data_IF_142918199691
#
_entry.id   IF_142918199691
#
_cell.length_a   1.000
_cell.length_b   1.000
_cell.length_c   1.000
_cell.angle_alpha   90.00
_cell.angle_beta   90.00
_cell.angle_gamma   90.00
#
_symmetry.space_group_name_H-M   'P 1'
#
loop_
_entity.id
_entity.type
_entity.pdbx_description
1 polymer ?
#
# COMPACT_ATOMS: atom_id res chain seq x y z
N UNK A 1 44.92 -33.27 29.97
CA UNK A 1 44.64 -34.68 30.43
C UNK A 1 44.81 -35.44 29.84
N UNK A 2 45.57 -36.64 29.45
CA UNK A 2 45.79 -37.68 28.68
C UNK A 2 44.77 -39.02 29.64
N UNK A 3 45.06 -39.14 30.49
CA UNK A 3 44.02 -40.19 31.42
C UNK A 3 43.69 -39.77 32.49
N UNK A 4 42.93 -40.88 33.22
CA UNK A 4 41.89 -40.59 34.77
C UNK A 4 42.70 -40.13 35.97
N UNK A 5 42.14 -39.51 36.59
CA UNK A 5 42.76 -39.57 38.07
C UNK A 5 42.22 -40.56 38.68
N UNK A 6 42.91 -41.90 38.73
CA UNK A 6 42.32 -43.42 39.67
C UNK A 6 43.40 -42.65 40.67
N UNK A 7 44.29 -41.80 41.21
CA UNK A 7 44.80 -41.79 42.50
C UNK A 7 43.87 -42.17 43.72
N UNK A 8 42.71 -41.72 43.93
CA UNK A 8 41.84 -42.05 44.90
C UNK A 8 41.26 -43.82 44.63
N UNK A 9 41.44 -43.63 44.07
CA UNK A 9 41.13 -45.47 44.03
C UNK A 9 43.00 -46.57 44.57
N UNK A 10 43.71 -45.90 44.01
CA UNK A 10 45.31 -46.29 44.26
C UNK A 10 45.07 -46.07 45.87
N UNK A 11 44.79 -44.96 46.48
CA UNK A 11 44.71 -44.99 47.95
C UNK A 11 43.93 -45.64 48.50
N UNK A 12 42.54 -46.20 47.97
CA UNK A 12 41.92 -46.38 48.64
C UNK A 12 41.98 -48.31 48.51
N UNK A 13 42.67 -48.76 47.49
CA UNK A 13 43.40 -50.04 47.15
C UNK A 13 44.62 -49.76 48.14
N UNK A 14 45.62 -49.07 48.97
CA UNK A 14 46.16 -49.01 49.88
C UNK A 14 46.07 -49.36 51.29
N UNK A 15 44.47 -48.50 51.48
CA UNK A 15 44.15 -49.25 52.69
C UNK A 15 43.05 -50.89 52.76
N UNK A 16 42.96 -51.54 51.57
CA UNK A 16 42.83 -52.64 51.60
C UNK A 16 44.11 -53.38 51.97
N UNK A 17 45.28 -53.08 51.42
CA UNK A 17 46.81 -53.61 51.92
C UNK A 17 46.48 -53.87 52.74
N UNK A 18 46.75 -52.53 53.60
CA UNK A 18 46.73 -52.57 55.09
C UNK A 18 46.07 -53.56 56.18
N UNK A 19 44.67 -53.49 55.75
CA UNK A 19 43.77 -54.49 55.98
C UNK A 19 43.84 -56.04 55.91
N UNK A 20 44.54 -56.09 54.68
CA UNK A 20 45.03 -57.70 54.70
C UNK A 20 46.28 -58.01 55.60
N UNK A 21 47.06 -56.82 55.63
CA UNK A 21 48.64 -56.87 56.30
C UNK A 21 47.92 -57.02 57.53
N UNK A 22 47.17 -56.57 57.64
CA UNK A 22 46.63 -56.67 59.81
C UNK A 22 45.39 -57.92 60.08
N UNK A 23 45.58 -59.07 58.50
CA UNK A 23 44.41 -60.48 58.53
C UNK A 23 43.05 -60.10 59.12
N UNK A 24 42.88 -58.67 58.63
CA UNK A 24 41.55 -58.01 58.95
C UNK A 24 41.09 -58.54 57.34
N UNK A 25 40.82 -59.91 56.83
CA UNK A 25 40.32 -60.51 55.73
C UNK A 25 38.92 -60.11 55.10
N UNK A 26 37.79 -60.32 55.63
CA UNK A 26 36.44 -59.34 55.27
C UNK A 26 36.55 -57.78 54.93
N UNK A 27 37.21 -56.96 55.61
CA UNK A 27 37.29 -55.64 55.68
C UNK A 27 38.25 -55.51 54.23
N UNK A 28 39.48 -56.11 54.56
CA UNK A 28 40.12 -56.00 52.59
C UNK A 28 39.56 -55.94 51.64
N UNK A 29 38.85 -57.46 52.02
CA UNK A 29 37.90 -57.73 50.85
C UNK A 29 36.92 -56.35 50.21
N UNK A 30 36.57 -55.88 51.30
CA UNK A 30 35.22 -54.71 50.88
C UNK A 30 36.09 -53.49 50.72
N UNK A 31 36.91 -53.10 51.16
CA UNK A 31 38.22 -52.36 50.40
C UNK A 31 38.40 -52.42 49.20
N UNK A 32 38.78 -53.38 49.15
CA UNK A 32 38.92 -53.70 47.88
C UNK A 32 38.73 -53.60 46.70
N UNK A 33 36.96 -54.08 46.77
CA UNK A 33 35.49 -54.07 45.64
C UNK A 33 35.42 -52.46 45.66
N UNK A 34 35.49 -51.71 46.81
CA UNK A 34 35.53 -50.57 46.65
C UNK A 34 36.26 -49.80 46.07
N UNK A 35 37.90 -50.00 46.32
CA UNK A 35 38.57 -49.74 45.54
C UNK A 35 38.13 -49.75 43.53
N UNK A 36 38.14 -51.14 43.35
CA UNK A 36 37.65 -51.41 41.89
C UNK A 36 36.70 -50.67 41.34
N UNK A 37 35.93 -50.95 42.01
CA UNK A 37 34.26 -49.45 41.96
C UNK A 37 34.65 -48.09 41.11
N UNK A 38 35.45 -47.99 42.12
CA UNK A 38 35.82 -46.48 42.54
C UNK A 38 36.54 -45.82 40.95
N UNK A 39 37.51 -47.04 40.58
CA UNK A 39 38.29 -46.85 39.79
C UNK A 39 37.89 -47.46 38.15
N UNK A 40 36.65 -48.30 38.06
CA UNK A 40 35.32 -47.90 36.99
C UNK A 40 35.28 -47.00 37.42
N UNK A 41 34.35 -46.82 37.70
CA UNK A 41 33.47 -45.25 37.73
C UNK A 41 34.16 -44.12 37.38
N UNK A 42 35.54 -43.85 37.99
CA UNK A 42 36.32 -42.57 37.68
C UNK A 42 36.66 -43.05 36.10
N UNK A 43 37.15 -43.99 35.81
CA UNK A 43 37.43 -44.01 34.45
C UNK A 43 36.41 -43.69 33.21
N UNK A 44 35.23 -44.70 33.17
CA UNK A 44 33.90 -44.25 32.91
C UNK A 44 33.94 -42.44 33.16
N UNK A 45 33.72 -41.87 34.06
CA UNK A 45 33.12 -40.39 34.44
C UNK A 45 34.11 -39.51 33.36
N UNK A 46 35.60 -39.99 33.10
CA UNK A 46 36.70 -39.20 32.50
C UNK A 46 36.65 -39.50 31.28
N UNK A 47 36.58 -40.72 30.68
CA UNK A 47 36.02 -40.82 29.64
C UNK A 47 34.96 -40.08 29.41
N UNK A 48 33.79 -40.49 29.59
CA UNK A 48 32.27 -39.19 29.10
C UNK A 48 32.99 -38.07 28.81
N UNK A 49 33.28 -37.22 30.52
CA UNK A 49 33.95 -35.66 30.66
C UNK A 49 34.88 -35.07 29.37
N UNK A 50 36.12 -36.59 28.51
CA UNK A 50 37.09 -35.91 27.35
C UNK A 50 36.33 -36.39 26.24
N UNK A 51 35.63 -36.97 26.29
CA UNK A 51 34.25 -37.21 25.06
C UNK A 51 33.79 -35.97 24.72
N UNK A 52 33.13 -35.43 25.87
CA UNK A 52 32.01 -33.99 25.47
C UNK A 52 33.47 -32.73 25.49
N UNK A 53 34.30 -32.90 26.25
CA UNK A 53 35.45 -31.96 26.03
C UNK A 53 35.95 -31.97 24.64
N UNK A 54 36.02 -32.73 24.09
CA UNK A 54 36.51 -32.85 22.51
C UNK A 54 35.18 -32.32 21.38
N UNK A 55 34.78 -32.85 21.76
CA UNK A 55 33.54 -32.38 21.71
C UNK A 55 32.94 -30.49 21.14
N UNK A 56 33.19 -30.32 22.18
CA UNK A 56 32.99 -28.50 22.46
C UNK A 56 34.21 -28.08 21.92
N UNK A 57 35.59 -28.40 22.13
CA UNK A 57 36.85 -28.05 21.21
C UNK A 57 36.57 -28.09 20.18
N UNK A 58 36.41 -29.48 19.12
CA UNK A 58 35.62 -29.57 17.96
C UNK A 58 34.56 -28.27 17.41
N UNK A 59 33.66 -27.94 18.29
CA UNK A 59 32.61 -26.77 17.92
C UNK A 59 33.43 -25.50 18.19
N UNK A 60 33.94 -25.01 19.03
CA UNK A 60 35.39 -24.19 19.03
C UNK A 60 35.79 -23.55 17.70
N UNK A 61 36.74 -24.73 17.00
CA UNK A 61 37.37 -24.76 16.37
C UNK A 61 35.94 -24.58 14.77
N UNK A 62 35.27 -25.09 14.76
CA UNK A 62 34.53 -25.26 13.35
C UNK A 62 33.40 -23.26 13.43
N UNK A 63 33.53 -22.97 14.98
CA UNK A 63 32.85 -21.31 14.87
C UNK A 63 33.93 -20.74 14.63
N UNK A 64 35.45 -20.86 14.84
CA UNK A 64 36.23 -20.06 14.60
C UNK A 64 36.99 -20.37 13.33
N UNK A 65 36.45 -20.97 12.17
CA UNK A 65 36.91 -20.90 10.88
C UNK A 65 35.40 -20.60 10.09
N UNK A 66 34.25 -20.25 10.50
CA UNK A 66 33.29 -19.50 10.39
C UNK A 66 33.34 -17.84 10.80
N UNK A 67 34.55 -17.66 11.15
CA UNK A 67 34.43 -16.00 11.74
C UNK A 67 33.65 -15.76 12.92
N UNK A 68 32.62 -16.57 13.85
CA UNK A 68 31.96 -16.57 14.94
C UNK A 68 33.11 -16.37 16.37
N UNK A 69 32.15 -15.55 17.19
CA UNK A 69 32.48 -15.17 18.52
C UNK A 69 32.80 -16.62 19.36
N UNK A 70 33.97 -16.98 19.81
CA UNK A 70 34.10 -18.15 20.33
C UNK A 70 34.77 -17.47 22.42
N UNK A 71 34.94 -16.66 22.82
CA UNK A 71 35.61 -16.69 23.76
C UNK A 71 34.82 -17.51 24.83
N UNK A 72 33.28 -17.23 24.45
CA UNK A 72 32.44 -17.12 26.00
C UNK A 72 32.24 -19.34 26.04
N UNK A 73 32.46 -19.73 24.71
CA UNK A 73 32.67 -21.35 25.16
C UNK A 73 33.97 -21.62 25.16
N UNK A 74 35.32 -21.15 25.13
CA UNK A 74 36.88 -21.12 25.43
C UNK A 74 36.87 -21.46 27.13
N UNK A 75 35.79 -19.68 27.85
CA UNK A 75 36.10 -20.08 28.87
C UNK A 75 35.28 -20.99 29.73
N UNK A 76 34.20 -21.60 29.25
CA UNK A 76 33.50 -22.37 29.62
C UNK A 76 34.49 -23.94 29.75
N UNK A 77 35.09 -24.30 28.60
CA UNK A 77 36.21 -25.32 28.40
C UNK A 77 37.10 -24.71 29.43
N UNK A 78 37.86 -24.09 29.73
CA UNK A 78 38.51 -23.31 31.45
C UNK A 78 37.84 -24.09 32.31
N UNK A 79 36.71 -23.38 32.34
CA UNK A 79 36.01 -23.17 33.69
C UNK A 79 35.79 -24.93 33.95
N UNK A 80 35.18 -25.65 33.32
CA UNK A 80 35.15 -27.17 33.34
C UNK A 80 36.35 -27.71 33.73
N UNK A 81 37.71 -27.42 33.23
CA UNK A 81 38.91 -28.05 33.49
C UNK A 81 39.19 -27.71 35.22
N UNK A 82 39.06 -26.45 35.04
CA UNK A 82 39.08 -25.81 37.18
C UNK A 82 38.09 -26.58 37.90
N UNK A 83 36.89 -27.58 37.38
CA UNK A 83 36.35 -27.93 38.33
C UNK A 83 36.73 -28.85 38.09
N UNK A 84 36.83 -29.59 37.21
CA UNK A 84 37.60 -31.04 37.37
C UNK A 84 38.80 -31.61 38.79
N UNK A 85 39.20 -30.10 38.38
CA UNK A 85 40.93 -29.97 39.48
C UNK A 85 40.38 -29.39 40.81
N UNK A 86 39.05 -29.37 40.99
CA UNK A 86 39.02 -28.62 42.21
C UNK A 86 38.20 -29.80 43.30
N UNK A 87 37.97 -30.53 42.27
CA UNK A 87 37.15 -32.25 43.12
C UNK A 87 36.17 -32.43 43.77
N UNK A 88 35.33 -33.19 44.41
CA UNK A 88 34.22 -33.46 45.02
C UNK A 88 34.65 -34.58 46.05
N UNK A 89 33.89 -34.45 47.01
CA UNK A 89 33.95 -35.84 48.20
C UNK A 89 33.09 -36.74 47.78
N UNK A 90 32.79 -37.69 46.98
CA UNK A 90 32.01 -39.13 46.89
C UNK A 90 32.57 -40.19 47.52
N UNK A 91 31.54 -40.94 48.28
CA UNK A 91 31.55 -41.80 49.05
C UNK A 91 32.62 -42.25 50.26
N UNK A 92 33.28 -41.04 50.84
CA UNK A 92 34.36 -41.00 52.04
C UNK A 92 35.76 -41.13 50.88
N UNK A 93 35.79 -40.54 50.00
CA UNK A 93 36.92 -40.16 49.25
C UNK A 93 37.09 -38.87 48.30
N UNK A 94 37.83 -38.47 48.29
CA UNK A 94 38.08 -36.80 47.53
C UNK A 94 38.16 -37.44 45.91
N UNK A 95 37.67 -37.16 44.83
CA UNK A 95 37.57 -37.54 43.45
C UNK A 95 37.45 -36.39 42.66
N UNK A 96 37.79 -36.40 41.65
CA UNK A 96 38.15 -35.54 40.62
C UNK A 96 36.93 -35.31 39.78
N UNK A 97 35.74 -33.91 40.24
CA UNK A 97 34.44 -33.56 39.37
C UNK A 97 34.53 -33.75 37.63
N UNK A 98 33.94 -34.78 37.04
CA UNK A 98 33.97 -35.10 35.93
C UNK A 98 33.06 -34.98 35.90
N UNK A 99 31.89 -35.70 36.61
CA UNK A 99 30.66 -35.56 36.16
C UNK A 99 29.86 -34.03 36.21
N UNK A 100 30.05 -32.91 36.79
CA UNK A 100 29.86 -31.60 36.30
C UNK A 100 30.27 -31.30 35.84
N UNK A 101 31.52 -31.19 35.55
CA UNK A 101 32.26 -30.78 34.71
C UNK A 101 31.72 -31.10 33.07
N UNK A 102 31.46 -32.32 33.01
CA UNK A 102 30.69 -33.63 31.91
C UNK A 102 29.40 -32.34 31.51
N UNK A 103 28.53 -32.18 32.48
CA UNK A 103 27.32 -31.96 32.17
C UNK A 103 27.33 -29.85 31.90
N UNK A 104 28.73 -29.31 32.40
CA UNK A 104 29.09 -27.89 31.70
C UNK A 104 29.46 -27.87 30.52
N UNK A 105 29.87 -29.04 29.84
CA UNK A 105 30.76 -28.78 28.52
C UNK A 105 29.82 -29.39 27.94
N UNK A 106 29.10 -30.16 28.16
CA UNK A 106 28.13 -30.57 26.87
C UNK A 106 26.74 -29.91 26.53
N UNK A 107 26.38 -29.12 27.82
CA UNK A 107 25.03 -28.11 28.21
C UNK A 107 25.80 -26.63 26.64
N UNK A 108 27.38 -26.58 26.79
CA UNK A 108 28.52 -25.09 26.41
C UNK A 108 28.39 -25.90 24.97
N UNK A 109 28.31 -27.15 24.47
CA UNK A 109 28.22 -27.74 23.03
C UNK A 109 26.98 -27.66 22.44
N UNK A 110 25.76 -27.93 23.07
CA UNK A 110 24.51 -27.60 22.55
C UNK A 110 24.06 -25.89 22.35
N UNK A 111 24.85 -25.14 23.40
CA UNK A 111 24.38 -24.10 23.20
C UNK A 111 25.37 -23.42 22.11
N UNK A 112 26.05 -23.82 21.72
CA UNK A 112 27.19 -23.58 20.49
C UNK A 112 26.74 -23.72 18.98
N UNK A 113 25.87 -25.34 19.50
CA UNK A 113 25.77 -25.57 18.16
C UNK A 113 24.26 -25.05 17.83
N UNK A 114 23.85 -24.81 18.57
CA UNK A 114 22.32 -24.08 18.44
C UNK A 114 22.18 -22.44 17.83
N UNK A 115 23.74 -21.83 18.43
CA UNK A 115 23.99 -20.70 18.04
C UNK A 115 24.60 -20.66 16.62
N UNK A 116 25.65 -21.96 16.20
CA UNK A 116 26.72 -22.15 15.14
C UNK A 116 25.52 -22.05 14.07
N UNK A 117 24.30 -22.88 14.16
CA UNK A 117 23.06 -23.32 13.17
C UNK A 117 22.37 -21.90 13.36
N UNK A 118 22.13 -21.15 14.42
CA UNK A 118 21.41 -19.59 13.63
C UNK A 118 22.08 -18.60 12.98
N UNK A 119 23.12 -18.77 13.42
CA UNK A 119 24.33 -17.53 12.45
C UNK A 119 24.87 -17.88 11.32
N UNK A 120 24.58 -19.29 10.85
CA UNK A 120 24.60 -19.57 9.14
C UNK A 120 23.11 -19.29 8.58
N UNK A 121 22.15 -19.38 9.35
CA UNK A 121 20.87 -19.02 8.65
C UNK A 121 20.78 -17.55 8.80
N UNK A 122 21.24 -16.74 9.56
CA UNK A 122 21.51 -15.09 9.88
C UNK A 122 22.50 -15.12 8.56
N UNK A 123 23.62 -15.84 8.23
CA UNK A 123 24.41 -15.38 6.97
C UNK A 123 23.75 -15.38 5.67
N UNK A 124 23.02 -16.70 5.39
CA UNK A 124 21.93 -16.56 4.24
C UNK A 124 21.03 -15.91 3.95
N UNK A 125 20.22 -15.17 5.29
CA UNK A 125 19.43 -14.38 4.96
C UNK A 125 20.34 -12.87 4.59
N UNK A 126 21.02 -12.42 5.20
CA UNK A 126 22.00 -11.30 5.04
C UNK A 126 22.32 -11.40 2.87
N UNK A 127 22.70 -12.59 2.53
CA UNK A 127 23.25 -12.78 1.60
C UNK A 127 22.18 -12.90 0.95
N UNK A 128 21.02 -13.05 1.20
CA UNK A 128 19.85 -12.77 0.06
C UNK A 128 19.74 -11.36 -0.09
N UNK A 129 19.44 -10.53 1.57
CA UNK A 129 19.13 -8.96 1.56
C UNK A 129 20.18 -8.39 0.44
N UNK A 130 21.64 -8.98 0.45
CA UNK A 130 22.52 -8.30 -0.45
C UNK A 130 22.14 -8.51 -1.92
N UNK A 131 21.85 -9.71 -2.33
CA UNK A 131 21.83 -9.90 -3.36
C UNK A 131 20.49 -9.14 -3.86
N UNK A 132 19.20 -9.00 -2.91
CA UNK A 132 18.49 -8.71 -3.60
C UNK A 132 18.19 -6.59 -3.71
N UNK A 133 19.29 -6.02 -2.59
CA UNK A 133 19.72 -4.69 -2.91
C UNK A 133 20.95 -4.55 -4.13
N UNK A 134 21.51 -5.64 -4.74
CA UNK A 134 22.18 -5.44 -5.98
C UNK A 134 21.22 -5.71 -7.26
N UNK A 135 20.41 -6.74 -7.18
CA UNK A 135 18.93 -6.78 -8.14
C UNK A 135 18.64 -5.43 -8.43
N UNK A 136 18.12 -4.63 -7.11
CA UNK A 136 17.61 -3.43 -7.52
C UNK A 136 18.46 -2.27 -8.19
N UNK A 137 19.76 -2.37 -7.52
CA UNK A 137 20.64 -1.30 -8.31
C UNK A 137 21.12 -1.38 -9.40
N UNK A 138 20.88 -2.63 -9.52
CA UNK A 138 21.38 -3.13 -11.51
C UNK A 138 20.00 -3.29 -12.13
N UNK A 139 18.63 -2.59 -11.74
CA UNK A 139 17.81 -1.91 -12.83
C UNK A 139 17.95 -1.39 -13.68
N UNK A 140 17.89 -2.74 -15.16
CA UNK A 140 17.53 -1.67 -16.66
C UNK A 140 16.66 -0.52 -16.62
N UNK A 141 17.01 0.76 -17.53
CA UNK A 141 16.20 1.59 -17.63
C UNK A 141 16.88 3.10 -17.30
N UNK A 142 17.17 3.22 -15.89
CA UNK A 142 17.65 4.38 -15.35
C UNK A 142 18.72 5.06 -16.51
N UNK A 143 18.67 6.07 -16.98
CA UNK A 143 19.71 7.09 -17.82
C UNK A 143 21.11 7.22 -17.16
N UNK A 144 20.96 7.37 -15.68
CA UNK A 144 21.98 7.35 -14.80
C UNK A 144 22.31 6.16 -13.88
N UNK A 145 22.80 4.79 -14.32
CA UNK A 145 22.20 3.77 -13.25
C UNK A 145 23.40 3.88 -11.41
N UNK A 146 24.31 4.59 -11.58
CA UNK A 146 25.00 4.93 -10.57
C UNK A 146 24.46 5.43 -9.80
N UNK A 147 23.52 6.68 -10.15
CA UNK A 147 22.93 7.88 -9.28
C UNK A 147 21.44 7.09 -8.97
N UNK A 148 21.00 6.60 -9.75
CA UNK A 148 20.09 5.79 -9.13
C UNK A 148 20.22 4.77 -7.84
N UNK A 149 21.44 3.75 -8.25
CA UNK A 149 21.49 2.95 -7.72
C UNK A 149 22.25 3.58 -6.08
N UNK A 150 22.58 4.65 -6.06
CA UNK A 150 23.10 5.57 -4.52
C UNK A 150 21.82 5.77 -3.88
N UNK A 151 20.60 6.19 -4.56
CA UNK A 151 19.88 7.15 -4.06
C UNK A 151 18.97 5.58 -3.56
N UNK A 152 18.53 4.65 -4.54
CA UNK A 152 17.50 3.80 -4.32
C UNK A 152 18.26 2.39 -2.95
N UNK A 153 19.80 1.87 -3.03
CA UNK A 153 20.00 1.18 -2.23
C UNK A 153 20.58 1.64 -0.96
N UNK A 154 21.29 3.13 -0.62
CA UNK A 154 21.93 3.45 0.13
C UNK A 154 21.73 3.14 1.62
N UNK A 155 20.10 3.56 1.88
CA UNK A 155 19.46 3.12 3.28
C UNK A 155 19.63 1.66 3.68
N UNK A 156 19.29 0.93 2.41
CA UNK A 156 18.82 -0.55 2.25
C UNK A 156 20.37 -0.92 2.81
N UNK A 157 22.05 -0.92 2.16
CA UNK A 157 23.28 -1.23 2.82
C UNK A 157 23.77 -0.64 3.90
N UNK A 158 23.06 0.12 4.28
CA UNK A 158 23.41 1.10 5.88
C UNK A 158 22.63 0.22 7.04
N UNK A 159 21.68 -0.50 6.70
CA UNK A 159 20.90 -1.66 7.16
C UNK A 159 21.30 -3.04 6.77
N UNK A 160 21.87 -2.91 5.67
CA UNK A 160 22.53 -4.50 5.62
C UNK A 160 24.40 -4.60 6.86
N UNK A 161 24.74 -3.33 6.55
CA UNK A 161 25.90 -3.08 7.65
C UNK A 161 25.69 -2.94 9.13
N UNK A 162 24.38 -2.67 9.49
CA UNK A 162 23.73 -2.71 11.05
C UNK A 162 23.48 -4.34 11.10
N UNK A 163 22.61 -5.16 10.11
CA UNK A 163 22.49 -6.83 10.45
C UNK A 163 23.66 -7.95 10.47
N UNK A 164 25.31 -7.08 9.73
CA UNK A 164 26.29 -7.99 9.48
C UNK A 164 27.10 -7.61 10.69
N UNK A 165 26.92 -6.51 11.80
CA UNK A 165 27.08 -5.76 12.64
C UNK A 165 26.57 -7.26 13.84
N UNK A 166 25.31 -6.99 13.69
CA UNK A 166 24.45 -7.54 14.81
C UNK A 166 24.48 -8.71 14.98
N UNK A 167 24.72 -9.81 13.82
CA UNK A 167 25.39 -10.96 13.24
C UNK A 167 26.95 -11.03 14.09
N UNK A 168 28.08 -10.16 13.95
CA UNK A 168 28.86 -9.91 14.41
C UNK A 168 29.19 -9.80 15.89
N UNK A 169 27.98 -9.44 16.65
CA UNK A 169 28.03 -9.37 18.10
C UNK A 169 27.54 -10.56 18.78
N UNK A 170 26.80 -11.69 18.03
CA UNK A 170 26.12 -12.85 18.64
C UNK A 170 24.41 -12.35 18.35
N UNK A 171 23.77 -11.61 17.62
CA UNK A 171 22.60 -11.22 17.27
C UNK A 171 22.31 -11.59 16.31
N UNK A 172 22.36 -12.84 16.09
CA UNK A 172 22.02 -13.80 15.01
C UNK A 172 20.22 -13.48 14.70
N UNK A 173 19.60 -13.70 15.69
CA UNK A 173 17.84 -13.60 15.49
C UNK A 173 17.56 -12.02 14.99
N UNK A 174 18.24 -11.09 15.93
CA UNK A 174 18.03 -9.57 15.03
C UNK A 174 18.59 -9.46 13.70
N UNK A 175 19.73 -9.98 13.50
CA UNK A 175 20.09 -10.13 12.27
C UNK A 175 19.46 -10.41 11.23
N UNK A 176 18.73 -11.58 11.52
CA UNK A 176 17.78 -12.34 10.16
C UNK A 176 17.00 -11.45 10.24
N UNK A 177 16.37 -11.54 11.22
CA UNK A 177 15.01 -9.71 11.10
C UNK A 177 15.16 -9.01 10.19
N UNK A 178 16.48 -8.20 10.24
CA UNK A 178 16.95 -6.56 9.67
C UNK A 178 16.87 -7.39 8.18
N UNK A 179 17.79 -8.28 7.80
CA UNK A 179 18.22 -9.23 6.77
C UNK A 179 17.05 -9.13 5.65
N UNK A 180 15.89 -10.04 6.53
CA UNK A 180 14.31 -10.39 5.85
C UNK A 180 14.12 -9.18 5.22
N UNK A 181 13.82 -7.88 6.38
CA UNK A 181 12.98 -6.63 6.11
C UNK A 181 14.06 -5.99 5.39
N UNK A 182 15.21 -6.11 4.96
CA UNK A 182 15.61 -5.52 3.35
C UNK A 182 15.62 -6.00 2.36
N UNK A 183 15.09 -7.79 2.31
CA UNK A 183 14.94 -8.63 1.29
C UNK A 183 13.58 -8.35 0.80
N UNK A 184 12.70 -7.81 1.65
CA UNK A 184 11.16 -7.64 1.71
C UNK A 184 10.71 -6.08 1.24
N UNK A 185 11.87 -4.82 1.71
CA UNK A 185 11.57 -3.75 0.99
C UNK A 185 12.23 -3.25 -0.42
N UNK A 186 13.55 -3.98 -0.55
CA UNK A 186 14.38 -4.28 -1.96
C UNK A 186 13.51 -5.10 -3.44
N UNK A 187 12.52 -6.03 -2.30
CA UNK A 187 11.45 -6.54 -3.77
C UNK A 187 10.47 -5.80 -3.73
N UNK A 188 10.05 -5.48 -3.29
CA UNK A 188 8.83 -4.59 -3.31
C UNK A 188 9.67 -3.02 -4.07
N UNK A 189 10.50 -2.15 -3.65
CA UNK A 189 10.93 -1.12 -4.14
C UNK A 189 11.47 -1.13 -5.84
N UNK A 190 11.73 -2.47 -6.34
CA UNK A 190 11.72 -2.69 -7.47
C UNK A 190 10.55 -3.20 -8.25
N UNK A 191 9.60 -4.01 -7.38
CA UNK A 191 8.09 -3.63 -8.06
C UNK A 191 7.33 -2.33 -8.21
N UNK A 192 7.97 -1.83 -7.71
CA UNK A 192 7.19 -0.17 -7.68
C UNK A 192 7.73 0.57 -8.76
N UNK A 193 9.37 0.37 -8.80
CA UNK A 193 9.75 0.57 -9.70
C UNK A 193 9.57 0.21 -11.37
N UNK A 194 8.81 -0.85 -11.68
CA UNK A 194 8.28 -1.93 -12.55
C UNK A 194 7.18 -1.03 -13.12
N UNK A 195 6.45 -0.79 -12.04
CA UNK A 195 4.76 -0.16 -11.95
C UNK A 195 4.52 0.85 -12.08
N UNK A 196 5.39 1.90 -11.48
CA UNK A 196 5.77 3.12 -11.55
C UNK A 196 5.94 3.77 -12.87
N UNK A 197 7.16 2.78 -13.53
CA UNK A 197 7.62 3.28 -14.74
C UNK A 197 6.36 3.02 -16.24
N UNK A 198 6.00 2.14 -15.75
CA UNK A 198 4.55 1.30 -16.86
C UNK A 198 3.27 2.97 -16.67
N UNK A 199 3.15 2.92 -15.24
CA UNK A 199 2.12 4.14 -14.85
C UNK A 199 2.56 5.55 -16.13
N UNK A 200 3.44 5.64 -16.14
CA UNK A 200 4.15 6.95 -16.70
C UNK A 200 3.57 7.32 -18.20
N UNK A 201 4.35 5.74 -18.58
CA UNK A 201 3.75 5.66 -20.22
C UNK A 201 3.00 5.41 -20.17
N UNK A 202 1.94 4.94 -19.39
CA UNK A 202 0.89 4.83 -19.76
C UNK A 202 -0.51 6.46 -20.29
N UNK A 203 0.44 7.32 -19.15
CA UNK A 203 -0.01 8.66 -18.51
C UNK A 203 0.45 9.67 -19.54
N UNK A 204 1.59 9.44 -20.24
CA UNK A 204 1.89 9.93 -21.34
C UNK A 204 1.44 9.65 -22.53
N UNK A 205 0.93 8.65 -22.83
CA UNK A 205 -0.16 8.44 -23.86
C UNK A 205 -1.13 8.75 -23.98
N UNK A 206 -1.92 8.70 -22.30
CA UNK A 206 -3.60 9.34 -22.38
C UNK A 206 -3.35 11.12 -22.64
N UNK A 207 -2.31 11.67 -21.85
CA UNK A 207 -1.80 12.93 -22.34
C UNK A 207 -1.67 12.95 -23.81
N UNK A 208 -0.95 12.41 -24.91
CA UNK A 208 -1.01 12.71 -25.93
C UNK A 208 -2.04 12.32 -26.55
N UNK A 209 -3.21 11.70 -26.26
CA UNK A 209 -4.20 11.12 -26.54
C UNK A 209 -5.08 12.48 -26.57
N UNK A 210 -5.34 12.89 -25.34
CA UNK A 210 -5.79 14.27 -24.88
C UNK A 210 -5.29 15.73 -25.08
N UNK A 211 -4.35 15.31 -25.80
CA UNK A 211 -3.33 16.45 -26.96
C UNK A 211 -4.47 16.67 -27.87
N UNK A 212 -4.19 15.30 -29.08
CA UNK A 212 -5.11 15.11 -30.07
C UNK A 212 -6.50 15.50 -30.12
N UNK A 213 -6.97 15.06 -29.21
CA UNK A 213 -8.24 15.91 -29.17
C UNK A 213 -8.42 17.59 -28.97
N UNK A 214 -7.27 18.20 -28.40
CA UNK A 214 -7.10 19.42 -28.33
C UNK A 214 -7.24 19.67 -26.96
N UNK A 215 -6.82 18.92 -26.25
CA UNK A 215 -6.72 19.49 -24.49
C UNK A 215 -5.38 19.95 -24.32
N UNK A 216 -5.24 21.02 -23.31
CA UNK A 216 -4.14 22.02 -22.87
C UNK A 216 -3.27 20.85 -21.52
N UNK A 217 -2.30 20.36 -22.21
CA UNK A 217 -1.81 19.31 -21.34
C UNK A 217 -0.08 19.85 -20.71
N UNK A 218 0.21 21.00 -20.81
CA UNK A 218 1.27 21.59 -20.47
C UNK A 218 2.38 21.53 -18.85
N UNK A 219 1.03 21.63 -18.10
CA UNK A 219 1.50 22.11 -17.01
C UNK A 219 1.82 20.44 -16.42
N UNK A 220 0.95 19.10 -16.93
CA UNK A 220 1.12 18.21 -16.21
C UNK A 220 2.54 17.73 -17.08
N UNK A 221 3.23 17.68 -17.94
CA UNK A 221 4.41 17.51 -19.01
C UNK A 221 5.48 17.64 -17.86
N UNK A 222 5.15 19.12 -16.92
CA UNK A 222 6.50 19.47 -16.35
C UNK A 222 6.58 18.64 -15.27
N UNK A 223 5.39 18.03 -14.64
CA UNK A 223 5.14 17.41 -13.51
C UNK A 223 5.57 15.84 -13.91
N UNK A 224 5.34 15.47 -14.74
CA UNK A 224 5.67 14.06 -15.27
C UNK A 224 7.18 14.19 -15.81
N UNK A 225 7.92 15.17 -15.99
CA UNK A 225 9.37 15.25 -16.12
C UNK A 225 9.90 15.22 -14.78
N UNK A 226 9.26 15.98 -14.10
CA UNK A 226 9.94 15.68 -13.02
C UNK A 226 9.80 14.18 -12.00
N UNK A 227 8.54 13.87 -11.84
CA UNK A 227 8.49 12.86 -11.53
C UNK A 227 9.39 10.91 -11.96
N UNK A 228 9.59 11.35 -13.78
CA UNK A 228 10.82 10.67 -13.98
C UNK A 228 12.22 10.88 -13.54
N UNK A 229 12.38 12.26 -13.33
CA UNK A 229 13.91 12.66 -12.99
C UNK A 229 14.16 12.10 -11.31
N UNK A 230 12.79 12.08 -10.47
CA UNK A 230 12.91 11.37 -8.97
C UNK A 230 13.16 10.20 -9.16
N UNK A 231 12.63 9.12 -10.28
CA UNK A 231 12.63 7.70 -10.32
C UNK A 231 14.06 7.51 -10.95
N UNK A 232 14.56 8.52 -11.67
CA UNK A 232 16.42 8.42 -12.09
C UNK A 232 17.18 8.83 -10.68
N UNK A 233 16.83 9.79 -10.02
CA UNK A 233 17.71 9.44 -8.94
C UNK A 233 17.40 9.00 -7.75
N UNK A 234 16.95 7.55 -7.68
CA UNK A 234 16.44 6.00 -7.17
C UNK A 234 15.35 6.80 -6.01
N UNK A 235 14.62 7.66 -5.96
CA UNK A 235 13.62 8.06 -5.34
C UNK A 235 12.00 7.30 -5.70
N UNK A 236 11.66 6.16 -5.48
CA UNK A 236 11.08 5.12 -5.94
C UNK A 236 9.73 5.62 -5.46
N UNK A 237 9.53 5.37 -4.02
CA UNK A 237 8.04 5.91 -3.37
C UNK A 237 7.69 7.03 -3.39
N UNK A 238 8.42 8.49 -3.66
CA UNK A 238 7.92 9.23 -4.25
C UNK A 238 7.14 9.35 -5.16
N UNK A 239 8.04 8.92 -6.21
CA UNK A 239 7.53 8.99 -7.30
C UNK A 239 6.80 8.25 -7.93
N UNK A 240 6.15 7.28 -6.97
CA UNK A 240 4.95 6.63 -6.97
C UNK A 240 3.93 7.09 -6.70
N UNK A 241 3.89 7.57 -6.15
CA UNK A 241 2.78 8.52 -5.04
C UNK A 241 2.66 9.73 -6.33
N UNK A 242 3.89 10.18 -6.82
CA UNK A 242 3.61 11.79 -7.81
C UNK A 242 2.88 10.60 -8.89
N UNK A 243 3.10 9.73 -9.48
CA UNK A 243 2.85 8.97 -10.60
C UNK A 243 1.22 8.91 -10.79
N UNK A 244 0.93 8.05 -9.37
CA UNK A 244 -0.50 8.45 -9.00
C UNK A 244 -1.46 9.03 -9.15
N UNK A 245 -0.89 10.28 -8.17
CA UNK A 245 -1.20 11.63 -8.68
C UNK A 245 -1.54 11.99 -10.09
N UNK A 246 -0.64 11.98 -10.63
CA UNK A 246 -0.76 12.71 -12.18
C UNK A 246 -2.11 11.84 -13.28
N UNK A 247 -1.76 10.04 -12.51
CA UNK A 247 -2.90 9.49 -13.52
C UNK A 247 -4.03 10.02 -13.28
N UNK A 248 -4.59 10.37 -12.02
CA UNK A 248 -5.86 10.83 -11.42
C UNK A 248 -5.94 12.64 -12.14
N UNK A 249 -4.83 12.85 -11.83
CA UNK A 249 -5.33 14.29 -12.63
C UNK A 249 -5.58 14.38 -14.30
N UNK A 250 -4.63 13.79 -14.88
CA UNK A 250 -5.21 13.76 -16.26
C UNK A 250 -5.98 12.68 -16.37
N UNK A 251 -7.12 11.76 -15.78
CA UNK A 251 -8.15 11.66 -15.76
C UNK A 251 -9.56 12.45 -15.65
N UNK A 252 -8.89 12.98 -14.92
CA UNK A 252 -9.68 14.21 -13.93
C UNK A 252 -10.28 15.41 -15.17
N UNK A 253 -9.30 15.84 -15.89
CA UNK A 253 -8.84 16.19 -17.14
C UNK A 253 -9.84 15.84 -18.10
N UNK A 254 -9.24 14.78 -18.25
CA UNK A 254 -10.17 13.93 -19.86
C UNK A 254 -11.43 14.01 -18.92
N UNK A 255 -11.96 13.34 -18.16
CA UNK A 255 -13.85 13.29 -18.08
C UNK A 255 -14.12 14.69 -18.11
N UNK A 256 -13.42 16.16 -17.40
CA UNK A 256 -14.22 17.32 -17.29
C UNK A 256 -14.67 17.88 -18.99
N UNK A 257 -13.51 17.39 -19.76
CA UNK A 257 -13.55 17.81 -21.19
C UNK A 257 -14.46 16.68 -22.04
N UNK A 258 -14.23 15.84 -22.23
CA UNK A 258 -15.51 15.00 -22.53
C UNK A 258 -16.91 15.41 -22.39
N UNK A 259 -17.04 15.80 -21.13
CA UNK A 259 -18.25 15.97 -20.38
C UNK A 259 -18.67 17.52 -20.87
N UNK A 260 -17.75 18.50 -20.88
CA UNK A 260 -17.92 19.50 -21.98
C UNK A 260 -18.40 19.83 -23.31
N UNK A 261 -17.26 18.70 -23.69
CA UNK A 261 -18.04 18.71 -25.40
C UNK A 261 -18.43 18.15 -25.74
N UNK A 262 -18.98 17.05 -25.41
CA UNK A 262 -20.61 15.89 -25.66
C UNK A 262 -21.60 17.09 -24.98
N UNK A 263 -21.29 17.76 -23.87
CA UNK A 263 -22.95 18.46 -23.02
C UNK A 263 -22.95 19.80 -24.12
N UNK A 264 -21.46 20.45 -24.37
CA UNK A 264 -22.26 21.43 -25.53
C UNK A 264 -22.67 20.82 -26.91
N UNK A 265 -22.22 19.96 -27.51
CA UNK A 265 -23.10 19.35 -28.41
C UNK A 265 -24.13 19.16 -28.65
N UNK A 266 -24.25 18.67 -27.19
CA UNK A 266 -26.18 17.99 -26.96
C UNK A 266 -26.81 19.53 -26.96
N UNK A 267 -26.09 20.22 -26.25
CA UNK A 267 -27.35 21.46 -26.17
C UNK A 267 -27.40 22.81 -26.79
N UNK A 268 -26.33 22.78 -28.18
CA UNK A 268 -26.47 22.93 -29.56
C UNK A 268 -27.45 22.23 -30.22
N UNK A 269 -27.76 20.76 -30.34
CA UNK A 269 -28.58 20.45 -30.92
C UNK A 269 -30.13 20.60 -30.75
N UNK A 270 -29.95 20.32 -28.76
CA UNK A 270 -31.34 21.44 -28.11
C UNK A 270 -31.71 22.39 -28.83
N UNK A 271 -30.48 23.89 -28.57
CA UNK A 271 -31.13 25.08 -28.48
C UNK A 271 -31.46 25.08 -30.64
N UNK A 272 -30.66 24.59 -31.52
CA UNK A 272 -31.45 24.70 -32.67
C UNK A 272 -32.76 23.96 -33.23
N UNK A 273 -33.13 22.90 -32.64
CA UNK A 273 -34.43 22.52 -32.30
C UNK A 273 -35.18 23.62 -32.03
N UNK A 274 -34.98 24.56 -30.55
CA UNK A 274 -35.83 25.81 -29.93
C UNK A 274 -36.18 26.36 -30.78
N UNK A 275 -34.91 26.56 -31.74
CA UNK A 275 -34.89 27.87 -32.83
C UNK A 275 -35.98 27.61 -33.69
N UNK A 276 -35.79 26.69 -34.03
CA UNK A 276 -36.71 26.06 -35.20
C UNK A 276 -38.24 26.34 -34.49
N UNK A 277 -38.68 25.96 -33.74
CA UNK A 277 -39.91 26.21 -32.55
C UNK A 277 -40.40 27.43 -32.92
N UNK A 278 -39.20 28.51 -32.71
CA UNK A 278 -39.23 30.34 -32.32
C UNK A 278 -38.81 30.62 -31.29
N UNK A 279 -37.67 29.89 -30.50
CA UNK A 279 -37.19 30.30 -29.55
C UNK A 279 -35.72 30.91 -29.64
N UNK A 280 -35.60 32.12 -29.41
CA UNK A 280 -34.40 33.33 -29.82
C UNK A 280 -34.07 33.65 -28.24
N UNK A 281 -33.13 33.24 -27.86
CA UNK A 281 -32.42 34.25 -26.29
C UNK A 281 -30.81 34.77 -26.69
N UNK A 282 -30.66 35.56 -26.40
CA UNK A 282 -29.90 36.20 -25.74
C UNK A 282 -28.79 35.54 -24.98
N UNK A 283 -29.72 35.32 -24.38
CA UNK A 283 -28.60 34.92 -22.87
C UNK A 283 -28.37 33.65 -23.30
N UNK A 284 -29.10 32.67 -24.13
CA UNK A 284 -28.38 31.35 -24.12
C UNK A 284 -27.32 31.15 -25.30
N UNK A 285 -27.47 32.46 -26.06
CA UNK A 285 -26.44 32.60 -27.12
C UNK A 285 -24.76 32.65 -26.97
N UNK A 286 -25.40 33.75 -25.39
CA UNK A 286 -23.86 34.23 -24.56
C UNK A 286 -23.39 33.43 -23.94
N UNK A 287 -24.33 32.37 -23.16
CA UNK A 287 -23.67 31.48 -22.36
C UNK A 287 -22.96 30.08 -23.05
N UNK A 288 -23.50 29.68 -24.88
CA UNK A 288 -23.36 28.58 -25.66
C UNK A 288 -21.91 29.08 -25.96
N UNK A 289 -21.82 30.75 -26.36
CA UNK A 289 -20.54 31.77 -26.80
C UNK A 289 -19.39 31.36 -25.85
N UNK A 290 -19.69 31.82 -24.68
CA UNK A 290 -18.61 31.48 -23.71
C UNK A 290 -18.55 30.31 -22.85
N UNK A 291 -19.13 28.92 -23.24
CA UNK A 291 -18.96 27.84 -23.12
C UNK A 291 -17.68 27.38 -24.47
N UNK A 292 -17.85 27.79 -25.43
CA UNK A 292 -17.26 27.13 -26.52
C UNK A 292 -15.68 27.99 -26.40
N UNK A 293 -15.84 29.21 -25.98
CA UNK A 293 -14.34 30.08 -25.33
C UNK A 293 -14.32 29.40 -24.68
N UNK A 294 -14.50 29.11 -23.33
CA UNK A 294 -13.69 28.53 -22.47
C UNK A 294 -13.02 26.90 -22.60
N UNK A 295 -13.77 26.40 -23.16
CA UNK A 295 -13.26 24.69 -23.69
C UNK A 295 -11.83 25.10 -24.58
N UNK A 296 -12.19 26.25 -25.50
CA UNK A 296 -10.81 26.71 -26.46
C UNK A 296 -9.59 27.38 -25.45
N UNK A 297 -10.15 27.72 -24.26
CA UNK A 297 -8.94 28.40 -23.36
C UNK A 297 -8.55 27.47 -22.42
N UNK A 298 -8.93 25.98 -22.34
CA UNK A 298 -8.99 24.57 -21.75
C UNK A 298 -9.51 24.94 -20.38
N UNK A 299 -10.60 25.49 -19.91
CA UNK A 299 -10.85 25.99 -18.36
C UNK A 299 -12.39 25.58 -18.34
N UNK A 300 -12.10 23.98 -18.79
CA UNK A 300 -13.36 23.14 -18.82
C UNK A 300 -14.47 22.88 -17.61
N UNK A 301 -13.90 23.67 -16.20
CA UNK A 301 -14.83 23.88 -15.21
C UNK A 301 -16.06 24.57 -15.43
N UNK A 302 -15.09 25.63 -15.97
CA UNK A 302 -15.68 27.07 -16.06
C UNK A 302 -16.68 26.96 -17.52
N UNK A 303 -16.57 26.23 -18.77
CA UNK A 303 -17.23 25.92 -19.75
C UNK A 303 -18.65 25.20 -18.91
N UNK A 304 -18.41 24.25 -18.03
CA UNK A 304 -19.47 23.45 -17.51
C UNK A 304 -20.66 24.22 -16.87
N UNK A 305 -20.12 25.36 -16.34
CA UNK A 305 -21.10 26.48 -15.74
C UNK A 305 -21.28 27.33 -16.56
N UNK A 306 -20.93 28.00 -17.60
CA UNK A 306 -21.58 28.38 -18.78
C UNK A 306 -22.77 27.25 -19.43
N UNK A 307 -22.40 25.75 -19.71
CA UNK A 307 -23.27 25.22 -20.28
C UNK A 307 -24.96 24.79 -19.35
N UNK A 308 -24.76 25.01 -18.09
CA UNK A 308 -25.66 24.76 -17.17
C UNK A 308 -26.34 25.96 -17.16
N UNK A 309 -25.54 27.36 -16.97
CA UNK A 309 -26.63 28.08 -17.16
C UNK A 309 -27.24 28.47 -18.59
N UNK A 310 -26.64 28.04 -19.98
CA UNK A 310 -27.65 27.77 -20.97
C UNK A 310 -29.05 26.94 -20.73
N UNK A 311 -28.47 26.09 -20.12
CA UNK A 311 -29.43 24.62 -20.02
C UNK A 311 -30.70 25.09 -19.49
N UNK A 312 -30.33 25.50 -18.48
CA UNK A 312 -31.19 26.48 -17.42
C UNK A 312 -31.87 27.33 -18.03
N UNK A 313 -31.24 28.63 -19.20
CA UNK A 313 -32.23 29.20 -19.82
C UNK A 313 -33.32 28.45 -20.69
N UNK A 314 -32.80 27.16 -21.41
CA UNK A 314 -33.51 26.57 -22.10
C UNK A 314 -35.01 25.81 -21.43
N UNK A 315 -34.29 25.10 -20.08
CA UNK A 315 -35.52 24.81 -19.05
C UNK A 315 -36.58 25.58 -18.66
N UNK A 316 -36.14 26.91 -18.26
CA UNK A 316 -37.01 27.73 -18.24
C UNK A 316 -38.18 28.41 -19.62
N UNK A 317 -37.62 28.15 -20.59
CA UNK A 317 -38.65 28.64 -21.87
C UNK A 317 -39.23 27.07 -21.86
N UNK A 318 -38.47 25.82 -21.60
CA UNK A 318 -40.01 24.77 -22.07
C UNK A 318 -40.80 24.87 -21.17
N UNK A 319 -40.41 25.23 -19.68
CA UNK A 319 -41.75 24.94 -19.05
C UNK A 319 -42.89 26.01 -18.69
N UNK A 320 -42.01 27.68 -19.49
CA UNK A 320 -43.24 28.54 -19.49
C UNK A 320 -44.40 28.12 -21.10
N UNK A 321 -43.78 27.41 -21.84
CA UNK A 321 -44.21 26.75 -22.96
C UNK A 321 -45.34 25.92 -22.35
N UNK A 322 -44.94 25.02 -21.23
CA UNK A 322 -45.77 24.11 -21.29
C UNK A 322 -46.96 24.65 -20.37
N UNK A 323 -46.63 26.06 -19.70
CA UNK A 323 -47.29 26.45 -18.85
C UNK A 323 -48.47 27.25 -19.96
N UNK A 324 -48.16 27.81 -20.48
CA UNK A 324 -49.16 28.45 -22.04
C UNK A 324 -49.79 27.88 -22.24
N UNK A 325 -49.23 26.21 -23.18
CA UNK A 325 -50.45 25.52 -23.45
C UNK A 325 -51.14 25.04 -22.41
N UNK A 326 -50.68 24.63 -21.34
CA UNK A 326 -52.28 24.14 -19.90
C UNK A 326 -53.09 25.08 -20.21
N UNK A 327 -52.38 27.09 -19.54
CA UNK A 327 -53.47 27.90 -19.89
C UNK A 327 -54.15 27.98 -20.82
N UNK A 328 -53.69 27.93 -22.35
CA UNK A 328 -54.79 27.85 -23.62
C UNK A 328 -56.08 26.92 -23.36
N UNK A 329 -55.40 25.69 -22.81
CA UNK A 329 -56.51 24.58 -22.59
C UNK A 329 -57.51 24.90 -21.51
N UNK A 330 -57.05 25.13 -20.66
CA UNK A 330 -57.54 25.98 -19.57
C UNK A 330 -59.04 26.80 -19.88
N UNK A 331 -58.18 27.66 -20.55
CA UNK A 331 -59.59 29.00 -21.37
C UNK A 331 -60.27 28.13 -22.12
N UNK A 332 -60.15 27.15 -23.24
CA UNK A 332 -60.54 26.62 -24.41
C UNK A 332 -61.69 25.98 -23.45
N UNK A 333 -61.85 24.95 -22.12
CA UNK A 333 -62.45 24.42 -21.44
C UNK A 333 -63.46 25.39 -20.70
N UNK A 334 -62.88 26.91 -20.36
CA UNK A 334 -63.91 28.36 -19.46
C UNK A 334 -64.63 28.37 -20.80
N UNK A 335 -64.15 28.60 -22.09
CA UNK A 335 -65.12 29.10 -23.14
C UNK A 335 -66.07 28.04 -23.70
N UNK A 336 -65.91 26.63 -23.26
CA UNK A 336 -66.34 25.57 -23.82
C UNK A 336 -67.71 25.47 -22.63
N UNK A 337 -67.55 25.39 -21.54
CA UNK A 337 -68.25 25.86 -19.81
C UNK A 337 -69.59 27.33 -20.64
N UNK A 338 -69.22 28.15 -21.16
CA UNK A 338 -69.89 28.98 -21.25
C UNK A 338 -70.89 28.79 -22.82
N UNK A 339 -70.93 27.82 -23.90
CA UNK A 339 -71.45 27.57 -24.81
C UNK A 339 -72.94 27.63 -23.79
N UNK A 340 -73.52 28.29 -24.71
CA UNK A 340 -75.01 28.13 -24.08
C UNK A 340 -75.64 29.15 -23.99
N UNK A 341 -74.73 30.25 -23.02
CA UNK A 341 -75.08 31.28 -22.19
C UNK A 341 -75.42 32.39 -23.17
N UNK A 342 -75.81 32.15 -24.77
CA UNK A 342 -76.42 33.63 -25.08
C UNK A 342 -75.78 35.26 -25.10
N UNK A 343 -74.34 34.64 -24.65
CA UNK A 343 -73.30 35.98 -24.34
C UNK A 343 -72.72 36.41 -25.86
N UNK A 344 -73.09 37.41 -26.57
CA UNK A 344 -72.73 38.17 -27.98
C UNK A 344 -71.70 38.14 -28.13
N UNK A 345 -70.95 38.44 -27.07
CA UNK A 345 -68.91 38.55 -27.91
C UNK A 345 -68.40 36.89 -27.54
N UNK A 346 -69.19 35.95 -26.95
CA UNK A 346 -68.05 34.51 -27.20
C UNK A 346 -67.81 34.12 -28.40
N UNK A 347 -68.22 34.59 -29.41
CA UNK A 347 -67.98 33.99 -31.23
C UNK A 347 -65.97 34.76 -30.92
N UNK A 348 -66.07 36.02 -30.85
CA UNK A 348 -64.96 36.80 -30.89
C UNK A 348 -63.74 36.59 -29.85
N UNK A 349 -64.49 35.96 -28.52
CA UNK A 349 -63.58 35.58 -27.66
C UNK A 349 -62.92 34.42 -28.39
N UNK A 350 -63.74 33.03 -28.91
CA UNK A 350 -63.24 32.19 -29.51
C UNK A 350 -62.46 32.23 -30.84
N UNK A 351 -62.64 33.61 -31.48
CA UNK A 351 -61.53 33.38 -32.31
C UNK A 351 -60.10 33.92 -32.27
N UNK A 352 -60.37 35.17 -31.22
CA UNK A 352 -58.92 35.21 -30.49
C UNK A 352 -58.11 33.70 -29.76
N UNK A 353 -59.20 32.81 -29.10
CA UNK A 353 -58.35 32.09 -28.54
C UNK A 353 -58.04 30.76 -29.70
N UNK A 354 -58.96 30.62 -30.89
CA UNK A 354 -58.24 29.59 -31.95
C UNK A 354 -57.07 30.13 -32.33
N UNK A 355 -56.61 31.75 -32.66
CA UNK A 355 -55.54 32.48 -33.45
C UNK A 355 -54.63 32.10 -32.64
N UNK A 356 -54.49 32.42 -30.67
CA UNK A 356 -53.63 32.01 -29.78
C UNK A 356 -53.25 30.39 -29.76
N UNK A 357 -54.02 29.39 -30.01
CA UNK A 357 -54.25 27.73 -30.49
C UNK A 357 -53.08 27.86 -31.88
N UNK A 358 -53.81 28.30 -33.04
CA UNK A 358 -52.95 28.49 -33.97
C UNK A 358 -51.40 28.77 -33.98
N UNK A 359 -51.54 29.90 -33.51
CA UNK A 359 -49.76 30.33 -33.30
C UNK A 359 -49.03 29.87 -32.53
N UNK A 360 -49.83 29.08 -31.45
CA UNK A 360 -48.62 28.38 -30.51
C UNK A 360 -48.27 27.01 -30.80
N UNK A 361 -49.38 26.20 -31.60
CA UNK A 361 -49.30 24.86 -32.78
C UNK A 361 -47.75 25.85 -34.13
N UNK A 362 -47.84 26.81 -34.66
CA UNK A 362 -46.98 27.17 -35.48
C UNK A 362 -45.97 27.89 -34.92
N UNK A 363 -45.32 27.91 -33.57
CA UNK A 363 -44.48 28.18 -32.92
C UNK A 363 -44.44 29.48 -32.64
N UNK A 364 -45.27 30.50 -32.66
CA UNK A 364 -45.20 31.90 -32.51
C UNK A 364 -46.10 31.94 -31.15
N UNK A 365 -45.08 31.86 -30.09
CA UNK A 365 -45.43 31.61 -28.75
C UNK A 365 -45.73 33.29 -28.16
N UNK A 366 -44.71 34.29 -28.54
CA UNK A 366 -45.06 35.19 -28.02
C UNK A 366 -46.57 36.11 -28.91
N UNK A 367 -47.14 35.78 -29.89
CA UNK A 367 -48.31 36.60 -30.06
C UNK A 367 -49.09 35.55 -29.93
N UNK A 368 -49.37 34.00 -29.54
CA UNK A 368 -50.20 33.64 -28.93
C UNK A 368 -50.31 33.44 -27.77
N UNK A 369 -49.33 34.38 -26.73
CA UNK A 369 -49.45 34.83 -25.40
C UNK A 369 -50.14 35.66 -25.35
N UNK A 370 -49.64 36.76 -26.35
CA UNK A 370 -50.37 38.22 -26.04
C UNK A 370 -52.05 37.86 -26.37
N UNK A 371 -52.32 36.77 -27.61
CA UNK A 371 -53.61 36.71 -27.74
C UNK A 371 -54.47 35.76 -26.63
N UNK A 372 -53.64 34.96 -26.05
CA UNK A 372 -53.94 34.83 -24.89
C UNK A 372 -54.19 35.07 -24.13
N UNK A 373 -53.52 36.35 -23.62
CA UNK A 373 -54.49 37.52 -22.69
C UNK A 373 -55.17 38.16 -22.59
N UNK A 374 -55.29 38.84 -24.14
CA UNK A 374 -56.76 39.57 -24.93
C UNK A 374 -57.82 38.65 -24.46
N UNK A 375 -57.93 37.41 -24.60
CA UNK A 375 -58.85 35.75 -24.51
C UNK A 375 -58.96 35.79 -22.97
N UNK A 376 -58.35 35.81 -21.92
CA UNK A 376 -58.12 35.84 -20.66
C UNK A 376 -58.74 37.56 -20.10
N UNK A 377 -58.34 38.15 -20.61
CA UNK A 377 -59.11 39.58 -20.11
C UNK A 377 -60.80 39.74 -20.87
N UNK A 378 -60.62 39.23 -22.16
CA UNK A 378 -62.34 39.11 -22.40
C UNK A 378 -63.25 38.50 -22.09
N UNK A 379 -62.48 37.18 -21.34
CA UNK A 379 -63.14 36.30 -20.52
C UNK A 379 -63.61 36.65 -19.09
N UNK A 380 -62.61 37.21 -18.60
CA UNK A 380 -62.58 38.09 -17.01
C UNK A 380 -63.38 38.89 -17.50
N UNK A 381 -63.91 40.05 -18.35
CA UNK A 381 -65.02 41.03 -18.26
C UNK A 381 -66.16 40.34 -18.36
N UNK A 382 -66.49 38.84 -19.01
CA UNK A 382 -67.65 38.08 -19.09
C UNK A 382 -68.21 37.37 -18.01
N UNK A 383 -67.31 37.21 -17.21
CA UNK A 383 -67.39 36.52 -15.77
C UNK A 383 -67.67 37.29 -14.84
N UNK A 384 -67.34 39.14 -14.85
CA UNK A 384 -67.45 39.92 -14.11
C UNK A 384 -68.49 40.62 -14.26
N UNK A 385 -68.68 40.33 -15.42
CA UNK A 385 -70.47 41.32 -16.30
C UNK A 385 -71.41 40.69 -15.16
N UNK A 386 -71.92 41.92 -13.92
CA UNK A 386 -73.01 41.15 -13.12
C UNK A 386 -73.97 41.34 -14.19
N UNK A 387 -75.16 40.24 -14.02
CA UNK A 387 -76.53 40.01 -14.59
C UNK A 387 -77.05 41.41 -14.82
N UNK A 388 -77.30 41.61 -16.45
CA UNK A 388 -78.02 43.11 -16.47
C UNK A 388 -78.80 43.04 -17.24
N UNK A 389 -79.98 42.75 -16.00
CA UNK A 389 -81.27 42.52 -16.12
C UNK A 389 -82.29 41.85 -17.62
N UNK A 390 -82.87 40.98 -16.96
CA UNK A 390 -84.30 40.98 -16.97
C UNK A 390 -84.92 39.26 -16.20
#
# INVERSE_FOLDING_TARGET
>A
MTQADIKPAEDALQVAKRFFDSNQFSKAFHAAKKAESLAITLDERFGGYQKAAKALQSRIDSMRRLGLRTEELETLLGRAEKKVLSGIWDSGAFVPNYLEARVLVERAEQEGRAFQERAEKASNSIFLAELAIESLGEMKGPADPERFAEGATSELEQSLHEATRQLALGDAEGATKVANEIEEKATLLRKLYIDTTKSFDATEAQMSYLRGEGVLTNGLEADIKIARDMVEKGLIEAASAMATRLRNEVDVIGNVYRKATTGIADAEVLYARLQREGFHSYEADVALRDTRRSIREGNYARAIEYLERGLHAFARRTNAREALGRAIEEARKRVQFLRGSGLTFLPDIQEVLTRAENEFHQGNFVGSSEDLRIATVLLDQVTRAPNGKN
#
